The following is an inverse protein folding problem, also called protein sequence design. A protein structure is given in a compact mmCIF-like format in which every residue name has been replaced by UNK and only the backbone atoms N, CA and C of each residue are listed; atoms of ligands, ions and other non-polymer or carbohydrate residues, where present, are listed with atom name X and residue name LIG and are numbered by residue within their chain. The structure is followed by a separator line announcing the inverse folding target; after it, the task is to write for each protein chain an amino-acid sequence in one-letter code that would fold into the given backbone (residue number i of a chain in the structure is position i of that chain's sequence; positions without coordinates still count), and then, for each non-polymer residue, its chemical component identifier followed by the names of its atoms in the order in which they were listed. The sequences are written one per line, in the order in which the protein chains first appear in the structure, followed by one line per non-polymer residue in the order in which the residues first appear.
data_IF_029089310235
#
_entry.id   IF_029089310235
#
_cell.length_a   1.000
_cell.length_b   1.000
_cell.length_c   1.000
_cell.angle_alpha   90.00
_cell.angle_beta   90.00
_cell.angle_gamma   90.00
#
_symmetry.space_group_name_H-M   'P 1'
#
loop_
_entity.id
_entity.type
_entity.pdbx_description
1 polymer ?
2 polymer ?
3 non-polymer ?
4 water ?
#
# COMPACT_ATOMS: atom_id res chain seq x y z
N UNK A 1 -18.00 -0.46 21.19
CA UNK A 1 -16.72 -0.07 20.61
C UNK A 1 -16.23 -1.29 19.86
N UNK A 2 -15.60 -1.06 18.71
CA UNK A 2 -15.08 -2.15 17.90
C UNK A 2 -13.77 -2.61 18.48
N UNK A 3 -13.35 -3.82 18.09
CA UNK A 3 -12.05 -4.31 18.48
C UNK A 3 -11.01 -3.83 17.47
N UNK A 4 -10.24 -2.83 17.87
CA UNK A 4 -9.25 -2.23 17.01
C UNK A 4 -7.88 -2.67 17.55
N UNK A 5 -7.07 -3.26 16.68
CA UNK A 5 -5.76 -3.76 17.10
C UNK A 5 -4.71 -3.26 16.12
N UNK A 6 -3.57 -2.84 16.66
CA UNK A 6 -2.45 -2.45 15.82
C UNK A 6 -1.17 -3.14 16.28
N UNK A 7 -0.47 -3.78 15.35
CA UNK A 7 0.79 -4.45 15.64
C UNK A 7 1.94 -3.51 15.33
N UNK A 8 2.86 -3.36 16.27
CA UNK A 8 3.89 -2.33 16.17
C UNK A 8 5.28 -2.86 16.54
N UNK A 9 6.30 -2.09 16.20
CA UNK A 9 7.67 -2.35 16.66
C UNK A 9 8.27 -1.03 17.10
N UNK A 10 9.16 -1.08 18.09
CA UNK A 10 9.53 0.15 18.78
C UNK A 10 10.56 0.99 18.05
N UNK A 11 11.10 0.47 16.95
CA UNK A 11 12.05 1.21 16.13
C UNK A 11 11.44 1.76 14.87
N UNK A 12 10.13 1.54 14.68
CA UNK A 12 9.52 1.82 13.40
C UNK A 12 8.75 3.15 13.40
N UNK A 13 9.23 4.12 12.62
CA UNK A 13 8.55 5.42 12.56
C UNK A 13 7.14 5.27 12.06
N UNK A 14 6.91 4.32 11.17
CA UNK A 14 5.62 4.22 10.50
C UNK A 14 4.61 3.62 11.44
N UNK A 15 5.05 2.73 12.33
CA UNK A 15 4.10 2.20 13.28
C UNK A 15 3.80 3.26 14.34
N UNK A 16 4.78 4.09 14.67
CA UNK A 16 4.54 5.17 15.62
C UNK A 16 3.54 6.18 15.09
N UNK A 17 3.65 6.49 13.80
CA UNK A 17 2.76 7.46 13.18
C UNK A 17 1.33 6.91 13.06
N UNK A 18 1.21 5.61 12.77
CA UNK A 18 -0.10 4.98 12.73
C UNK A 18 -0.76 5.00 14.10
N UNK A 19 0.01 4.74 15.15
CA UNK A 19 -0.55 4.77 16.49
C UNK A 19 -1.04 6.18 16.79
N UNK A 20 -0.25 7.17 16.38
CA UNK A 20 -0.63 8.55 16.62
C UNK A 20 -1.94 8.90 15.94
N UNK A 21 -2.11 8.46 14.70
CA UNK A 21 -3.35 8.70 13.98
C UNK A 21 -4.53 8.06 14.71
N UNK A 22 -4.36 6.82 15.14
CA UNK A 22 -5.44 6.14 15.85
C UNK A 22 -5.77 6.86 17.16
N UNK A 23 -4.75 7.31 17.88
CA UNK A 23 -5.02 8.07 19.10
C UNK A 23 -5.81 9.32 18.80
N UNK A 24 -5.48 9.98 17.68
CA UNK A 24 -6.14 11.22 17.31
C UNK A 24 -7.64 11.04 17.00
N UNK A 25 -8.08 9.80 16.83
CA UNK A 25 -9.47 9.55 16.46
C UNK A 25 -10.44 9.35 17.63
N UNK A 26 -9.89 9.26 18.85
CA UNK A 26 -10.74 9.15 20.01
C UNK A 26 -11.37 7.79 20.15
N UNK A 27 -10.66 6.77 19.69
CA UNK A 27 -11.12 5.40 19.86
C UNK A 27 -10.21 4.70 20.84
N UNK A 28 -10.74 3.69 21.52
CA UNK A 28 -9.91 2.79 22.29
C UNK A 28 -9.33 1.77 21.32
N UNK A 29 -8.10 1.33 21.56
CA UNK A 29 -7.49 0.30 20.71
C UNK A 29 -6.38 -0.44 21.43
N UNK A 30 -6.10 -1.65 20.96
CA UNK A 30 -5.09 -2.50 21.57
C UNK A 30 -3.84 -2.41 20.71
N UNK A 31 -2.71 -2.10 21.33
CA UNK A 31 -1.44 -2.12 20.64
C UNK A 31 -0.69 -3.38 21.04
N UNK A 32 -0.26 -4.16 20.05
CA UNK A 32 0.51 -5.36 20.31
C UNK A 32 1.92 -5.12 19.81
N UNK A 33 2.86 -5.06 20.76
CA UNK A 33 4.25 -4.77 20.45
C UNK A 33 4.93 -6.07 20.12
N UNK A 34 5.37 -6.20 18.87
CA UNK A 34 6.03 -7.44 18.45
C UNK A 34 7.52 -7.25 18.20
N UNK A 35 8.09 -6.19 18.77
CA UNK A 35 9.51 -5.92 18.60
C UNK A 35 10.37 -7.13 18.96
N UNK A 36 9.95 -7.82 20.02
CA UNK A 36 10.72 -8.92 20.56
C UNK A 36 10.03 -10.27 20.47
N UNK A 37 8.91 -10.32 19.74
CA UNK A 37 8.03 -11.49 19.77
C UNK A 37 7.81 -12.07 18.36
N UNK A 38 8.72 -12.93 17.94
CA UNK A 38 8.65 -13.54 16.61
C UNK A 38 7.39 -14.35 16.41
N UNK A 39 6.99 -15.11 17.43
CA UNK A 39 5.78 -15.91 17.30
C UNK A 39 4.53 -15.06 17.03
N UNK A 40 4.35 -13.99 17.79
CA UNK A 40 3.18 -13.16 17.58
C UNK A 40 3.22 -12.52 16.20
N UNK A 41 4.41 -12.14 15.75
CA UNK A 41 4.52 -11.46 14.47
C UNK A 41 4.25 -12.46 13.36
N UNK A 42 4.74 -13.69 13.53
CA UNK A 42 4.50 -14.70 12.52
C UNK A 42 3.04 -15.06 12.42
N UNK A 43 2.35 -15.14 13.57
CA UNK A 43 0.93 -15.41 13.53
C UNK A 43 0.19 -14.38 12.69
N UNK A 44 0.55 -13.10 12.84
CA UNK A 44 -0.18 -12.06 12.11
C UNK A 44 0.19 -12.07 10.63
N UNK A 45 1.45 -12.37 10.33
CA UNK A 45 1.91 -12.45 8.95
C UNK A 45 1.16 -13.54 8.20
N UNK A 46 0.88 -14.63 8.90
CA UNK A 46 0.16 -15.74 8.30
C UNK A 46 -1.27 -15.32 7.97
N UNK A 47 -1.84 -14.49 8.83
CA UNK A 47 -3.20 -14.03 8.65
C UNK A 47 -3.33 -13.09 7.44
N UNK A 48 -2.36 -12.21 7.23
CA UNK A 48 -2.48 -11.17 6.21
C UNK A 48 -1.59 -11.34 5.00
N UNK A 49 -0.53 -12.13 5.14
CA UNK A 49 0.44 -12.23 4.08
C UNK A 49 1.39 -11.04 4.05
N UNK A 50 1.22 -10.10 4.96
CA UNK A 50 2.14 -8.96 5.06
C UNK A 50 3.27 -9.20 6.05
N UNK A 51 4.46 -8.74 5.72
CA UNK A 51 5.62 -8.98 6.56
C UNK A 51 6.18 -7.72 7.22
N UNK A 52 5.34 -6.69 7.34
CA UNK A 52 5.78 -5.41 7.92
C UNK A 52 4.90 -4.97 9.08
N UNK A 53 5.40 -4.04 9.87
CA UNK A 53 4.58 -3.31 10.83
C UNK A 53 4.51 -1.86 10.37
N UNK A 54 3.41 -1.15 10.67
CA UNK A 54 2.25 -1.64 11.42
C UNK A 54 1.27 -2.47 10.58
N UNK A 55 0.48 -3.26 11.30
CA UNK A 55 -0.69 -3.88 10.69
C UNK A 55 -1.89 -3.55 11.57
N UNK A 56 -2.94 -3.02 10.94
CA UNK A 56 -4.09 -2.48 11.65
C UNK A 56 -5.34 -3.29 11.33
N UNK A 57 -6.07 -3.66 12.37
CA UNK A 57 -7.27 -4.48 12.22
C UNK A 57 -8.43 -3.84 12.95
N UNK A 58 -9.63 -3.96 12.38
CA UNK A 58 -10.86 -3.63 13.09
C UNK A 58 -11.75 -4.86 13.01
N UNK A 59 -12.04 -5.50 14.14
CA UNK A 59 -12.82 -6.74 14.16
C UNK A 59 -12.44 -7.71 13.04
N UNK A 60 -11.21 -8.20 13.01
CA UNK A 60 -10.77 -9.13 11.95
C UNK A 60 -10.64 -8.52 10.55
N UNK A 61 -11.19 -7.34 10.29
CA UNK A 61 -10.94 -6.71 8.99
C UNK A 61 -9.56 -6.05 8.97
N UNK A 62 -8.70 -6.48 8.05
CA UNK A 62 -7.35 -5.90 7.93
C UNK A 62 -7.40 -4.63 7.10
N UNK A 63 -6.91 -3.53 7.67
CA UNK A 63 -6.94 -2.24 6.98
C UNK A 63 -5.61 -1.91 6.35
N UNK A 64 -4.58 -2.64 6.73
CA UNK A 64 -3.29 -2.42 6.12
C UNK A 64 -2.32 -1.74 7.07
N UNK A 65 -1.41 -0.96 6.49
CA UNK A 65 -0.35 -0.33 7.24
C UNK A 65 -0.53 1.16 7.46
N UNK A 66 0.57 1.83 7.74
CA UNK A 66 0.55 3.25 8.01
C UNK A 66 0.00 3.98 6.79
N UNK A 67 0.57 3.70 5.63
CA UNK A 67 0.15 4.38 4.40
C UNK A 67 -1.33 4.16 4.13
N UNK A 68 -1.77 2.91 4.25
CA UNK A 68 -3.17 2.57 4.00
C UNK A 68 -4.16 3.29 4.91
N UNK A 69 -3.89 3.33 6.21
CA UNK A 69 -4.90 3.95 7.08
C UNK A 69 -4.93 5.46 6.89
N UNK A 70 -3.78 6.04 6.56
CA UNK A 70 -3.76 7.46 6.24
C UNK A 70 -4.49 7.74 4.93
N UNK A 71 -4.39 6.82 3.95
CA UNK A 71 -5.14 7.02 2.72
C UNK A 71 -6.65 6.93 2.97
N UNK A 72 -7.06 5.96 3.78
CA UNK A 72 -8.45 5.84 4.17
C UNK A 72 -8.94 7.12 4.82
N UNK A 73 -8.09 7.75 5.62
CA UNK A 73 -8.53 8.95 6.31
C UNK A 73 -8.70 10.11 5.32
N UNK A 74 -7.76 10.25 4.38
CA UNK A 74 -7.89 11.28 3.34
C UNK A 74 -9.15 11.06 2.52
N UNK A 75 -9.53 9.79 2.36
CA UNK A 75 -10.70 9.42 1.57
C UNK A 75 -11.98 9.63 2.36
N UNK A 76 -11.82 9.88 3.66
CA UNK A 76 -12.96 10.13 4.51
C UNK A 76 -13.65 8.87 4.96
N UNK A 77 -12.98 7.73 4.81
CA UNK A 77 -13.65 6.49 5.18
C UNK A 77 -13.03 5.74 6.35
N UNK A 78 -11.96 6.28 6.94
CA UNK A 78 -11.39 5.66 8.13
C UNK A 78 -12.34 5.76 9.34
N UNK A 79 -12.96 6.93 9.53
CA UNK A 79 -13.89 7.11 10.66
C UNK A 79 -14.93 6.02 10.70
N UNK A 80 -15.55 5.78 9.56
CA UNK A 80 -16.58 4.77 9.47
C UNK A 80 -16.03 3.40 9.81
N UNK A 81 -14.87 3.08 9.25
CA UNK A 81 -14.27 1.79 9.54
C UNK A 81 -14.03 1.62 11.04
N UNK A 82 -13.61 2.69 11.71
CA UNK A 82 -13.21 2.59 13.11
C UNK A 82 -14.37 2.54 14.08
N UNK A 83 -15.57 2.79 13.60
CA UNK A 83 -16.73 2.66 14.45
C UNK A 83 -17.26 3.99 14.93
N UNK A 84 -16.79 5.08 14.33
CA UNK A 84 -17.25 6.39 14.76
C UNK A 84 -18.68 6.52 14.27
N UNK A 85 -19.38 7.52 14.79
CA UNK A 85 -20.83 7.65 14.62
C UNK A 85 -21.25 7.80 13.16
N UNK A 86 -22.32 7.10 12.83
CA UNK A 86 -22.86 7.16 11.51
C UNK A 86 -24.15 7.96 11.63
N UNK A 87 -24.45 8.76 10.63
CA UNK A 87 -25.70 9.51 10.64
C UNK A 87 -26.54 9.03 9.50
N UNK A 88 -27.85 8.88 9.74
CA UNK A 88 -28.76 8.49 8.69
C UNK A 88 -29.92 9.46 8.68
N UNK A 89 -30.28 9.92 7.49
CA UNK A 89 -31.49 10.70 7.37
C UNK A 89 -32.67 9.84 6.97
N UNK A 90 -33.66 9.84 7.84
CA UNK A 90 -34.89 9.11 7.59
C UNK A 90 -35.92 10.00 6.93
N UNK A 91 -36.42 9.56 5.78
CA UNK A 91 -37.53 10.25 5.14
C UNK A 91 -38.75 9.35 5.05
N UNK A 92 -39.94 9.93 5.23
CA UNK A 92 -41.18 9.16 5.20
C UNK A 92 -41.56 8.76 3.78
N UNK B 1 10.47 -1.21 1.51
CA UNK B 1 9.89 -1.28 0.17
C UNK B 1 9.47 0.11 -0.30
N UNK B 2 9.70 0.41 -1.57
CA UNK B 2 9.20 1.64 -2.14
C UNK B 2 7.70 1.46 -2.30
N UNK B 3 6.97 2.54 -2.53
CA UNK B 3 5.52 2.43 -2.71
C UNK B 3 5.23 2.27 -4.18
N UNK B 4 4.86 1.06 -4.58
CA UNK B 4 4.74 0.73 -5.99
C UNK B 4 3.29 0.41 -6.32
N UNK B 5 2.77 1.08 -7.35
CA UNK B 5 1.39 0.87 -7.78
C UNK B 5 1.38 0.66 -9.29
N UNK B 6 0.59 -0.32 -9.75
CA UNK B 6 0.44 -0.53 -11.17
C UNK B 6 -1.05 -0.65 -11.50
N UNK B 7 -1.50 0.14 -12.47
CA UNK B 7 -2.89 0.11 -12.91
C UNK B 7 -2.99 -0.77 -14.14
N UNK B 8 -3.97 -1.66 -14.16
CA UNK B 8 -4.07 -2.67 -15.21
C UNK B 8 -5.51 -2.84 -15.71
N UNK B 9 -5.65 -3.47 -16.87
CA UNK B 9 -6.96 -3.96 -17.33
C UNK B 9 -6.77 -5.42 -17.74
N UNK B 10 -7.82 -6.24 -17.60
CA UNK B 10 -7.62 -7.68 -17.67
C UNK B 10 -7.49 -8.21 -19.09
N UNK B 11 -7.88 -7.38 -20.06
CA UNK B 11 -7.80 -7.80 -21.44
C UNK B 11 -6.46 -7.43 -22.09
N UNK B 12 -5.62 -6.74 -21.35
CA UNK B 12 -4.38 -6.23 -21.88
C UNK B 12 -3.21 -7.14 -21.53
N UNK B 13 -2.55 -7.70 -22.55
CA UNK B 13 -1.44 -8.62 -22.28
C UNK B 13 -0.27 -7.92 -21.58
N UNK B 14 -0.15 -6.61 -21.78
CA UNK B 14 0.97 -5.86 -21.22
C UNK B 14 0.80 -5.67 -19.71
N UNK B 15 -0.43 -5.72 -19.22
CA UNK B 15 -0.66 -5.70 -17.78
C UNK B 15 -0.01 -6.89 -17.11
N UNK B 16 -0.26 -8.07 -17.64
CA UNK B 16 0.28 -9.27 -17.06
C UNK B 16 1.81 -9.29 -17.17
N UNK B 17 2.34 -8.83 -18.30
CA UNK B 17 3.80 -8.87 -18.49
C UNK B 17 4.48 -7.89 -17.54
N UNK B 18 3.87 -6.73 -17.33
CA UNK B 18 4.45 -5.77 -16.40
C UNK B 18 4.38 -6.24 -14.94
N UNK B 19 3.25 -6.82 -14.54
CA UNK B 19 3.12 -7.40 -13.20
C UNK B 19 4.19 -8.49 -12.97
N UNK B 20 4.39 -9.34 -13.97
CA UNK B 20 5.37 -10.41 -13.86
C UNK B 20 6.78 -9.87 -13.68
N UNK B 21 7.12 -8.81 -14.42
CA UNK B 21 8.43 -8.19 -14.25
C UNK B 21 8.61 -7.68 -12.82
N UNK B 22 7.62 -6.96 -12.29
CA UNK B 22 7.78 -6.44 -10.93
C UNK B 22 7.93 -7.59 -9.93
N UNK B 23 7.12 -8.63 -10.10
CA UNK B 23 7.20 -9.79 -9.22
C UNK B 23 8.60 -10.40 -9.25
N UNK B 24 9.18 -10.46 -10.44
CA UNK B 24 10.50 -11.05 -10.62
C UNK B 24 11.60 -10.27 -9.91
N UNK B 25 11.35 -9.00 -9.62
CA UNK B 25 12.35 -8.19 -8.95
C UNK B 25 12.30 -8.42 -7.45
N UNK B 26 11.27 -9.10 -6.97
CA UNK B 26 11.16 -9.37 -5.55
C UNK B 26 10.51 -8.26 -4.78
N UNK B 27 9.92 -7.29 -5.48
CA UNK B 27 9.23 -6.22 -4.79
C UNK B 27 7.77 -6.58 -4.50
N UNK B 28 7.25 -5.95 -3.45
CA UNK B 28 5.84 -6.00 -3.12
C UNK B 28 5.17 -4.74 -3.69
N UNK B 29 3.94 -4.88 -4.20
CA UNK B 29 3.30 -3.78 -4.91
C UNK B 29 1.78 -3.90 -4.96
N UNK B 30 1.11 -2.80 -5.21
CA UNK B 30 -0.34 -2.79 -5.32
C UNK B 30 -0.75 -2.74 -6.78
N UNK B 31 -1.66 -3.64 -7.16
CA UNK B 31 -2.22 -3.62 -8.50
C UNK B 31 -3.62 -3.07 -8.38
N UNK B 32 -3.95 -2.09 -9.21
CA UNK B 32 -5.31 -1.55 -9.23
C UNK B 32 -5.92 -1.95 -10.58
N UNK B 33 -6.90 -2.84 -10.53
CA UNK B 33 -7.59 -3.31 -11.73
C UNK B 33 -8.71 -2.32 -12.06
N UNK B 34 -8.58 -1.66 -13.20
CA UNK B 34 -9.57 -0.67 -13.63
C UNK B 34 -10.31 -1.07 -14.90
N UNK B 35 -10.35 -2.37 -15.17
CA UNK B 35 -11.01 -2.91 -16.36
C UNK B 35 -12.41 -2.33 -16.57
N UNK B 36 -13.18 -2.29 -15.50
CA UNK B 36 -14.58 -1.88 -15.59
C UNK B 36 -14.92 -0.63 -14.78
N UNK B 37 -13.89 0.09 -14.37
CA UNK B 37 -14.09 1.29 -13.60
C UNK B 37 -13.59 2.43 -14.46
N UNK B 38 -14.45 2.89 -15.38
CA UNK B 38 -14.09 3.95 -16.31
C UNK B 38 -13.64 5.19 -15.58
N UNK B 39 -14.31 5.48 -14.47
CA UNK B 39 -13.99 6.67 -13.72
C UNK B 39 -12.61 6.66 -13.03
N UNK B 40 -12.22 5.53 -12.43
CA UNK B 40 -10.90 5.40 -11.82
C UNK B 40 -9.82 5.53 -12.88
N UNK B 41 -10.09 5.01 -14.06
CA UNK B 41 -9.11 5.12 -15.14
C UNK B 41 -9.04 6.55 -15.64
N UNK B 42 -10.19 7.22 -15.71
CA UNK B 42 -10.23 8.62 -16.11
C UNK B 42 -9.41 9.44 -15.15
N UNK B 43 -9.52 9.10 -13.86
CA UNK B 43 -8.77 9.81 -12.84
C UNK B 43 -7.26 9.63 -12.95
N UNK B 44 -6.79 8.42 -13.25
CA UNK B 44 -5.35 8.26 -13.38
C UNK B 44 -4.86 8.93 -14.67
N UNK B 45 -5.66 8.86 -15.74
CA UNK B 45 -5.32 9.53 -16.98
C UNK B 45 -5.17 11.03 -16.75
N UNK B 46 -5.97 11.57 -15.85
CA UNK B 46 -5.90 13.00 -15.61
C UNK B 46 -4.60 13.36 -14.89
N UNK B 47 -4.10 12.44 -14.07
CA UNK B 47 -2.84 12.63 -13.37
C UNK B 47 -1.67 12.57 -14.36
N UNK B 48 -1.68 11.59 -15.26
CA UNK B 48 -0.47 11.30 -16.04
C UNK B 48 -0.46 11.81 -17.47
N UNK B 49 -1.64 12.03 -18.04
CA UNK B 49 -1.73 12.34 -19.46
C UNK B 49 -1.51 11.13 -20.36
N UNK B 50 -1.59 9.93 -19.79
CA UNK B 50 -1.25 8.70 -20.51
C UNK B 50 -2.54 7.94 -20.69
N UNK B 51 -2.83 7.50 -21.91
CA UNK B 51 -4.16 6.95 -22.20
C UNK B 51 -4.23 5.43 -22.28
N UNK B 52 -3.16 4.74 -21.90
CA UNK B 52 -3.15 3.28 -21.93
C UNK B 52 -2.84 2.64 -20.58
N UNK B 53 -3.09 1.34 -20.48
CA UNK B 53 -2.60 0.55 -19.37
C UNK B 53 -1.52 -0.39 -19.91
N UNK B 54 -0.58 -0.83 -19.07
CA UNK B 54 -0.48 -0.48 -17.63
C UNK B 54 0.15 0.89 -17.39
N UNK B 55 -0.08 1.42 -16.19
CA UNK B 55 0.59 2.63 -15.73
C UNK B 55 1.26 2.27 -14.40
N UNK B 56 2.58 2.48 -14.36
CA UNK B 56 3.37 2.04 -13.23
C UNK B 56 3.89 3.25 -12.48
N UNK B 57 3.80 3.22 -11.16
CA UNK B 57 4.24 4.32 -10.32
C UNK B 57 5.14 3.81 -9.22
N UNK B 58 6.18 4.58 -8.91
CA UNK B 58 7.02 4.33 -7.75
C UNK B 58 7.20 5.64 -6.98
N UNK B 59 6.79 5.68 -5.71
CA UNK B 59 6.82 6.91 -4.91
C UNK B 59 6.32 8.14 -5.67
N UNK B 60 5.10 7.99 -6.19
CA UNK B 60 4.36 8.97 -7.02
C UNK B 60 4.98 9.37 -8.36
N UNK B 61 6.13 8.81 -8.69
CA UNK B 61 6.72 9.04 -10.01
C UNK B 61 6.11 8.08 -11.03
N UNK B 62 5.54 8.63 -12.10
CA UNK B 62 5.00 7.80 -13.15
C UNK B 62 6.13 7.30 -14.01
N UNK B 63 6.28 5.97 -14.07
CA UNK B 63 7.35 5.35 -14.84
C UNK B 63 6.92 4.87 -16.23
N UNK B 64 5.65 5.05 -16.60
CA UNK B 64 5.23 4.64 -17.92
C UNK B 64 4.58 3.26 -17.96
N UNK B 65 4.70 2.61 -19.11
CA UNK B 65 4.05 1.34 -19.36
C UNK B 65 4.95 0.11 -19.31
N UNK B 66 4.46 -0.98 -19.88
CA UNK B 66 5.17 -2.24 -19.91
C UNK B 66 6.46 -2.07 -20.64
N UNK B 67 6.39 -1.45 -21.82
CA UNK B 67 7.61 -1.31 -22.61
C UNK B 67 8.64 -0.44 -21.89
N UNK B 68 8.18 0.62 -21.23
CA UNK B 68 9.10 1.50 -20.53
C UNK B 68 9.82 0.80 -19.39
N UNK B 69 9.08 0.08 -18.53
CA UNK B 69 9.77 -0.54 -17.41
C UNK B 69 10.69 -1.69 -17.78
N UNK B 70 10.37 -2.40 -18.89
CA UNK B 70 11.29 -3.42 -19.36
C UNK B 70 12.57 -2.81 -19.93
N UNK B 71 12.42 -1.72 -20.67
CA UNK B 71 13.59 -1.02 -21.20
C UNK B 71 14.47 -0.53 -20.05
N UNK B 72 13.85 -0.02 -18.99
CA UNK B 72 14.61 0.47 -17.84
C UNK B 72 15.39 -0.64 -17.14
N UNK B 73 14.80 -1.83 -17.11
CA UNK B 73 15.32 -2.93 -16.33
C UNK B 73 16.66 -3.41 -16.83
N UNK B 74 16.78 -3.61 -18.14
CA UNK B 74 17.96 -4.30 -18.62
C UNK B 74 19.23 -3.49 -18.44
N UNK B 75 19.12 -2.18 -18.42
CA UNK B 75 20.31 -1.41 -18.11
C UNK B 75 20.39 -0.87 -16.71
N UNK B 76 19.66 -1.48 -15.78
CA UNK B 76 19.88 -1.19 -14.37
C UNK B 76 19.15 0.00 -13.78
N UNK B 77 18.38 0.70 -14.59
CA UNK B 77 17.70 1.89 -14.13
C UNK B 77 16.48 1.55 -13.30
N UNK B 78 15.78 0.48 -13.66
CA UNK B 78 14.65 0.05 -12.85
C UNK B 78 15.09 -0.29 -11.43
N UNK B 79 16.23 -0.98 -11.30
CA UNK B 79 16.77 -1.27 -9.96
C UNK B 79 16.94 0.02 -9.18
N UNK B 80 17.50 1.03 -9.83
CA UNK B 80 17.71 2.29 -9.15
C UNK B 80 16.39 2.93 -8.67
N UNK B 81 15.36 2.91 -9.53
CA UNK B 81 14.07 3.47 -9.14
C UNK B 81 13.45 2.71 -7.96
N UNK B 82 13.69 1.41 -7.91
CA UNK B 82 13.03 0.54 -6.93
C UNK B 82 13.85 0.37 -5.65
N UNK B 83 15.05 0.94 -5.64
CA UNK B 83 15.94 0.82 -4.49
C UNK B 83 16.59 -0.55 -4.35
N UNK B 84 16.89 -1.17 -5.49
CA UNK B 84 17.49 -2.50 -5.50
C UNK B 84 18.95 -2.41 -5.89
N UNK B 85 19.74 -3.37 -5.40
CA UNK B 85 21.17 -3.42 -5.69
C UNK B 85 21.84 -2.09 -5.35
N UNK B 86 21.55 -1.61 -4.15
CA UNK B 86 21.91 -0.26 -3.73
C UNK B 86 23.08 -0.29 -2.73
N UNK B 87 24.24 0.17 -3.21
CA UNK B 87 25.46 0.13 -2.42
C UNK B 87 26.13 1.46 -2.33
N UNK B 88 26.87 1.64 -1.24
CA UNK B 88 27.65 2.84 -1.03
C UNK B 88 29.01 2.45 -0.56
N UNK B 89 30.02 2.96 -1.27
CA UNK B 89 31.39 2.72 -0.88
C UNK B 89 31.87 3.83 0.03
N UNK B 90 32.14 3.46 1.28
CA UNK B 90 32.62 4.39 2.27
C UNK B 90 34.14 4.42 2.19
N UNK B 91 34.71 5.62 2.10
CA UNK B 91 36.15 5.76 2.00
C UNK B 91 36.75 6.42 3.24
N UNK B 92 37.84 5.86 3.74
CA UNK B 92 38.43 6.37 4.98
C UNK B 92 38.98 7.79 4.83
X LIG C 1 4.76 1.87 3.94
X LIG C 1 4.65 0.88 5.04
X LIG C 1 3.44 1.25 5.90
X LIG C 1 3.13 0.53 6.87
X LIG C 1 2.78 2.23 5.48
X LIG C 1 6.06 0.71 5.65
X LIG C 1 6.11 -0.39 6.70
X LIG C 1 7.58 -0.76 7.02
X LIG C 1 8.51 -0.46 6.09
X LIG C 1 7.84 -1.37 8.17
X LIG C 1 9.22 -1.73 8.50
X LIG C 1 9.20 -3.21 8.79
X LIG C 1 8.03 -3.75 9.17
X LIG C 1 9.79 -1.21 9.81
X LIG C 1 9.93 0.58 9.95
X LIG C 1 10.31 -3.88 8.61
X LIG C 1 10.28 -5.31 8.89
X LIG C 1 10.55 -5.40 10.43
X LIG C 1 10.54 -6.53 10.95
X LIG C 1 10.79 -4.33 11.04
X LIG D 1 3.50 0.20 -25.31
X LIG D 1 2.44 0.25 -24.28
X LIG D 1 2.95 -0.46 -23.01
X LIG D 1 2.43 -0.13 -21.92
X LIG D 1 3.92 -1.22 -23.16
X LIG D 1 1.14 -0.30 -24.90
X LIG D 1 -0.02 -0.26 -23.91
X LIG D 1 -1.35 -0.50 -24.61
X LIG D 1 -1.38 -0.47 -25.97
X LIG D 1 -2.41 -0.67 -23.85
X LIG D 1 -3.72 -0.92 -24.42
X LIG D 1 -4.66 0.16 -23.93
X LIG D 1 -4.57 0.54 -22.64
X LIG D 1 -4.38 -2.20 -23.97
X LIG D 1 -3.45 -3.70 -24.43
X LIG D 1 -5.55 0.65 -24.78
X LIG D 1 -6.44 1.69 -24.24
X LIG D 1 -7.52 0.94 -23.42
X LIG D 1 -8.24 1.61 -22.65
X LIG D 1 -7.61 -0.31 -23.57
#
# INVERSE_FOLDING_TARGET
MKNITIYTKNYCPYSKKAVSLLSSKGVDFKEVDVTHDSKAFEDVMAKTGWDTVPQVFVDEEFLGGCDDIHALDRQGILDKKLGLKLEHHHHH
MKNITIYTKNYCPYSKKAVSLLSSKGVDFKEVDVTHDSKAFEDVMAKTGWDTVPQVFVDEEFLGGXDDIHALDRQGILDKKLGLKLEHHHHH
GSH N1 CA1 C1 O11 O12 CB1 CG1 CD1 OE1 N2 CA2 C2 O2 CB2 SG2 N3 CA3 C3 O31 O32
GSH N1 CA1 C1 O11 O12 CB1 CG1 CD1 OE1 N2 CA2 C2 O2 CB2 SG2 N3 CA3 C3 O31 O32
#
